data_IF_102606235576
#
_entry.id   IF_102606235576
#
_cell.length_a   1.000
_cell.length_b   1.000
_cell.length_c   1.000
_cell.angle_alpha   90.00
_cell.angle_beta   90.00
_cell.angle_gamma   90.00
#
_symmetry.space_group_name_H-M   'P 1'
#
loop_
_entity.id
_entity.type
_entity.pdbx_description
1 polymer ?
#
# COMPACT_ATOMS: atom_id res chain seq x y z
N UNK A 1 41.36 14.39 42.63
CA UNK A 1 41.25 13.89 41.62
C UNK A 1 39.93 12.99 40.85
N UNK A 2 39.12 14.13 40.19
CA UNK A 2 38.06 13.71 39.78
C UNK A 2 37.96 12.90 38.04
N UNK A 3 37.36 11.39 38.08
CA UNK A 3 37.44 11.06 36.55
C UNK A 3 36.69 12.15 35.89
N UNK A 4 37.21 12.64 34.83
CA UNK A 4 35.96 13.11 33.76
C UNK A 4 35.54 12.14 33.16
N UNK A 5 34.60 12.20 33.38
CA UNK A 5 33.63 11.21 32.60
C UNK A 5 33.55 11.85 31.62
N UNK A 6 33.80 11.58 30.26
CA UNK A 6 33.36 11.77 29.52
C UNK A 6 32.70 10.63 28.76
N UNK A 7 31.11 11.00 29.44
CA UNK A 7 30.34 10.24 28.51
C UNK A 7 29.98 10.97 27.01
N UNK A 8 30.84 10.26 25.87
CA UNK A 8 30.41 10.45 24.69
C UNK A 8 28.73 10.18 24.31
N UNK A 9 27.83 11.18 25.19
CA UNK A 9 26.70 11.63 24.36
C UNK A 9 26.55 11.52 23.58
N UNK A 10 27.61 11.36 22.25
CA UNK A 10 27.55 11.00 20.52
C UNK A 10 26.91 9.75 20.42
N UNK A 11 25.61 9.56 21.42
CA UNK A 11 24.55 8.58 20.70
C UNK A 11 24.03 9.23 19.47
N UNK A 12 24.97 9.78 18.48
CA UNK A 12 24.14 9.72 17.12
C UNK A 12 22.39 9.40 17.34
N UNK A 13 21.48 9.76 17.94
CA UNK A 13 20.19 9.86 16.96
C UNK A 13 20.28 9.52 15.78
N UNK A 14 20.75 8.98 14.79
CA UNK A 14 20.09 8.44 13.75
C UNK A 14 18.80 8.15 14.51
N UNK A 15 18.30 9.87 13.85
CA UNK A 15 16.38 9.37 14.17
C UNK A 15 16.36 8.35 13.07
N UNK A 16 16.14 7.28 13.33
CA UNK A 16 15.59 6.27 12.64
C UNK A 16 14.34 7.13 12.05
N UNK A 17 14.82 7.44 10.31
CA UNK A 17 13.36 8.23 9.78
C UNK A 17 12.97 7.12 9.40
N UNK A 18 11.87 6.75 9.72
CA UNK A 18 10.58 5.80 10.32
C UNK A 18 10.51 5.85 8.64
N UNK A 19 10.84 4.80 7.74
CA UNK A 19 10.71 4.85 6.30
C UNK A 19 8.71 4.68 6.27
N UNK A 20 8.56 6.17 5.42
CA UNK A 20 7.21 6.58 5.42
C UNK A 20 6.40 5.05 4.70
N UNK A 21 5.35 4.96 5.27
CA UNK A 21 4.59 3.85 4.33
C UNK A 21 4.28 4.36 2.95
N UNK A 22 4.55 3.91 1.81
CA UNK A 22 4.02 3.79 0.73
C UNK A 22 2.91 3.21 -0.07
N UNK A 23 1.85 3.99 -0.46
CA UNK A 23 0.61 3.22 -0.76
C UNK A 23 0.27 3.89 -2.55
N UNK A 24 0.11 2.46 -3.26
CA UNK A 24 -0.09 2.82 -4.37
C UNK A 24 -1.56 2.05 -4.69
N UNK A 25 -2.51 3.40 -5.22
CA UNK A 25 -4.08 2.99 -5.24
C UNK A 25 -4.59 3.17 -6.31
N UNK A 26 -5.18 1.59 -6.95
CA UNK A 26 -5.83 1.89 -8.43
C UNK A 26 -7.17 2.05 -8.25
N UNK A 27 -7.61 3.36 -8.43
CA UNK A 27 -9.56 3.03 -7.85
C UNK A 27 -9.77 4.39 -9.55
N UNK A 28 -11.06 3.90 -9.95
CA UNK A 28 -10.99 4.92 -10.83
C UNK A 28 -12.42 6.24 -10.09
N UNK A 29 -12.70 5.90 -9.49
CA UNK A 29 -13.78 6.42 -8.54
C UNK A 29 -13.23 8.21 -7.85
N UNK A 30 -13.30 9.18 -8.56
CA UNK A 30 -12.69 10.90 -8.22
C UNK A 30 -13.26 11.40 -6.67
N UNK A 31 -14.41 10.48 -5.87
CA UNK A 31 -14.99 10.75 -4.54
C UNK A 31 -14.39 10.03 -3.68
N UNK A 32 -13.62 8.48 -4.14
CA UNK A 32 -12.95 7.60 -3.57
C UNK A 32 -11.42 8.51 -3.53
N UNK A 33 -11.00 9.00 -4.31
CA UNK A 33 -9.67 9.22 -4.29
C UNK A 33 -9.75 10.65 -3.09
N UNK A 34 -10.78 11.63 -2.76
CA UNK A 34 -10.87 12.77 -1.77
C UNK A 34 -11.22 11.89 -0.69
N UNK A 35 -11.59 10.33 0.17
CA UNK A 35 -11.48 9.86 0.86
C UNK A 35 -9.78 9.68 1.17
N UNK A 36 -9.95 9.07 0.40
CA UNK A 36 -7.38 8.67 0.49
C UNK A 36 -7.06 9.88 0.52
N UNK A 37 -7.46 11.24 0.23
CA UNK A 37 -6.80 12.71 0.24
C UNK A 37 -7.09 12.65 2.21
N UNK A 38 -8.16 12.64 2.88
CA UNK A 38 -8.32 13.02 3.72
C UNK A 38 -7.88 11.98 4.89
N UNK A 39 -7.70 10.79 4.70
CA UNK A 39 -6.95 10.09 5.31
C UNK A 39 -5.44 10.11 5.71
N UNK A 40 -4.50 10.68 4.36
CA UNK A 40 -3.18 10.78 4.89
C UNK A 40 -3.03 11.89 4.85
N UNK A 41 -3.93 12.95 5.42
CA UNK A 41 -3.84 14.13 6.00
C UNK A 41 -4.02 13.83 7.64
N UNK A 42 -4.94 12.88 8.20
CA UNK A 42 -4.89 12.79 9.49
C UNK A 42 -3.98 11.84 10.46
N UNK A 43 -3.51 10.51 9.37
CA UNK A 43 -2.50 9.95 9.63
C UNK A 43 -1.11 9.72 9.31
N UNK A 44 -0.63 11.08 9.04
CA UNK A 44 0.99 11.36 9.17
C UNK A 44 1.53 10.94 7.81
N UNK A 45 0.50 10.26 7.11
CA UNK A 45 1.05 10.08 5.50
C UNK A 45 1.30 11.28 4.92
N UNK A 46 2.58 11.65 4.33
CA UNK A 46 2.64 12.96 3.09
C UNK A 46 1.94 12.47 2.03
N UNK A 47 1.50 13.45 1.64
CA UNK A 47 0.80 13.47 -0.34
C UNK A 47 1.56 12.78 -0.73
N UNK A 48 2.96 12.68 -0.95
CA UNK A 48 4.57 12.00 -2.10
C UNK A 48 3.96 10.47 -1.54
N UNK A 49 3.06 10.04 -0.16
CA UNK A 49 3.53 8.57 0.31
C UNK A 49 2.48 8.14 -0.54
N UNK A 50 1.68 8.56 -1.13
CA UNK A 50 -0.03 8.30 -1.44
C UNK A 50 0.07 8.54 -2.90
N UNK A 51 0.31 7.96 -3.89
CA UNK A 51 -0.22 7.87 -5.28
C UNK A 51 -1.20 6.95 -5.71
N UNK A 52 -2.64 7.60 -6.67
CA UNK A 52 -3.61 7.23 -6.99
C UNK A 52 -3.72 6.86 -8.44
N UNK A 53 -3.82 6.33 -9.44
CA UNK A 53 -4.23 5.85 -10.17
C UNK A 53 -5.07 5.53 -11.01
N UNK A 54 -5.94 5.57 -11.96
CA UNK A 54 -7.65 5.54 -12.22
C UNK A 54 -7.72 4.46 -13.49
N UNK A 55 -6.78 3.76 -13.51
CA UNK A 55 -6.72 2.20 -14.32
C UNK A 55 -5.27 1.03 -14.01
N UNK A 56 -5.72 0.02 -14.38
CA UNK A 56 -5.09 -1.07 -14.01
C UNK A 56 -3.24 -0.99 -14.74
N UNK A 57 -3.85 -0.30 -15.65
CA UNK A 57 -2.42 -0.39 -16.52
C UNK A 57 -1.47 0.70 -16.42
N UNK A 58 -2.18 1.95 -15.83
CA UNK A 58 -1.28 2.40 -15.05
C UNK A 58 -0.50 2.07 -13.81
N UNK A 59 -1.28 1.64 -13.10
CA UNK A 59 -1.17 0.82 -11.58
C UNK A 59 0.70 -0.22 -12.30
N UNK A 60 0.56 -0.95 -13.08
CA UNK A 60 1.01 -2.05 -13.85
C UNK A 60 3.03 -1.21 -14.44
N UNK A 61 2.61 -0.17 -14.99
CA UNK A 61 3.32 0.41 -16.04
C UNK A 61 4.28 1.37 -14.15
N UNK A 62 3.63 1.58 -13.64
CA UNK A 62 4.80 2.17 -12.56
C UNK A 62 5.62 0.99 -11.54
N UNK A 63 4.84 -0.28 -11.70
CA UNK A 63 5.52 -1.16 -11.00
C UNK A 63 6.57 -1.94 -11.43
N UNK A 64 6.42 -1.34 -12.89
CA UNK A 64 7.42 -2.55 -13.92
C UNK A 64 8.15 -1.15 -13.87
N UNK A 65 8.45 0.07 -14.56
CA UNK A 65 9.15 1.08 -14.63
C UNK A 65 10.20 1.21 -13.68
N UNK A 66 10.11 0.77 -12.12
CA UNK A 66 10.88 0.73 -11.33
C UNK A 66 12.12 -0.15 -11.36
N UNK A 67 12.14 -0.74 -12.14
CA UNK A 67 13.35 -1.84 -12.28
C UNK A 67 14.25 -1.48 -13.64
N UNK A 68 14.02 -0.52 -14.47
CA UNK A 68 15.37 -0.18 -15.18
C UNK A 68 15.93 1.14 -14.73
N UNK A 69 15.73 1.60 -13.72
CA UNK A 69 16.66 2.80 -13.16
C UNK A 69 18.00 2.31 -12.17
N UNK A 70 19.04 2.22 -13.02
CA UNK A 70 20.50 1.97 -12.40
C UNK A 70 20.54 3.13 -11.30
N UNK A 71 19.83 4.17 -11.43
CA UNK A 71 19.87 5.36 -10.50
C UNK A 71 18.92 4.45 -8.97
N UNK A 72 20.09 4.56 -8.14
CA UNK A 72 19.31 4.03 -6.91
C UNK A 72 18.83 5.47 -6.44
N UNK A 73 17.17 5.25 -6.95
CA UNK A 73 16.15 6.13 -5.97
C UNK A 73 15.54 4.98 -5.30
N UNK A 74 15.54 5.34 -4.63
CA UNK A 74 14.82 4.07 -3.44
C UNK A 74 13.33 4.76 -3.50
N UNK A 75 12.73 5.77 -4.24
CA UNK A 75 11.67 6.62 -4.13
C UNK A 75 10.36 5.84 -4.44
N UNK A 76 10.40 5.06 -5.45
CA UNK A 76 9.29 4.18 -6.17
C UNK A 76 9.25 2.68 -5.49
N UNK A 77 9.57 2.36 -3.99
CA UNK A 77 9.21 1.13 -3.77
C UNK A 77 8.09 1.07 -2.84
N UNK A 78 6.90 0.86 -2.93
CA UNK A 78 5.91 0.75 -2.61
C UNK A 78 5.40 -0.07 -1.81
N UNK A 79 4.63 0.31 -0.71
CA UNK A 79 4.71 -1.29 0.84
C UNK A 79 3.39 -1.80 0.80
N UNK A 80 2.15 -0.77 0.32
CA UNK A 80 0.53 -1.54 0.44
C UNK A 80 0.37 -1.25 -0.90
N UNK A 81 -0.42 -1.80 -2.25
CA UNK A 81 -1.36 -1.40 -2.93
C UNK A 81 -2.72 -1.90 -2.48
N UNK A 82 -3.22 -0.73 -2.96
CA UNK A 82 -4.93 -0.78 -2.76
C UNK A 82 -5.37 -0.86 -4.20
N UNK A 83 -6.15 -2.24 -4.75
CA UNK A 83 -7.07 -2.29 -5.74
C UNK A 83 -8.44 -2.46 -5.95
N UNK A 84 -9.07 -1.80 -6.40
CA UNK A 84 -10.10 -1.83 -7.04
C UNK A 84 -10.79 -2.98 -8.07
N UNK A 85 -11.37 -4.18 -7.93
CA UNK A 85 -11.69 -4.95 -8.63
C UNK A 85 -12.14 -5.10 -9.99
N UNK A 86 -12.91 -4.23 -9.99
CA UNK A 86 -13.53 -3.54 -11.25
C UNK A 86 -13.29 -2.07 -11.99
N UNK A 87 -11.71 -2.61 -12.19
CA UNK A 87 -11.07 -1.21 -12.85
C UNK A 87 -11.33 -1.72 -14.38
N UNK A 88 -11.07 -0.59 -15.38
CA UNK A 88 -11.57 -0.24 -16.84
C UNK A 88 -11.42 -1.10 -17.76
N UNK A 89 -9.75 -1.39 -17.64
CA UNK A 89 -9.17 -1.98 -18.47
C UNK A 89 -8.99 -2.77 -18.34
N UNK A 90 -8.34 -3.44 -17.14
CA UNK A 90 -8.24 -4.84 -16.85
C UNK A 90 -8.74 -5.26 -15.72
N UNK A 91 -9.09 -6.21 -15.09
CA UNK A 91 -9.48 -6.95 -13.89
C UNK A 91 -8.62 -6.46 -12.66
N UNK A 92 -9.04 -6.13 -11.75
CA UNK A 92 -8.34 -5.61 -10.49
C UNK A 92 -7.50 -6.68 -9.91
N UNK A 93 -8.26 -8.13 -10.07
CA UNK A 93 -7.92 -9.36 -9.84
C UNK A 93 -6.85 -9.34 -10.37
N UNK A 94 -6.93 -9.65 -11.55
CA UNK A 94 -5.41 -9.64 -12.53
C UNK A 94 -4.19 -8.81 -12.23
N UNK A 95 -4.71 -7.59 -11.94
CA UNK A 95 -3.21 -6.45 -11.58
C UNK A 95 -3.20 -7.13 -10.29
N UNK A 96 -4.05 -7.42 -9.34
CA UNK A 96 -3.33 -8.11 -8.05
C UNK A 96 -2.63 -9.25 -8.15
N UNK A 97 -2.91 -10.47 -8.79
CA UNK A 97 -1.99 -10.95 -9.23
C UNK A 97 -0.72 -11.31 -9.64
N UNK A 98 -0.62 -10.10 -11.05
CA UNK A 98 0.80 -9.73 -11.03
C UNK A 98 1.37 -9.14 -10.46
N UNK A 99 0.95 -8.06 -9.49
CA UNK A 99 1.70 -7.78 -8.08
C UNK A 99 2.24 -8.92 -7.54
N UNK A 100 1.23 -9.61 -7.23
CA UNK A 100 1.76 -10.88 -6.15
C UNK A 100 2.50 -11.47 -6.78
N UNK A 101 2.73 -11.85 -8.20
CA UNK A 101 3.86 -12.72 -8.61
C UNK A 101 4.97 -11.95 -8.65
N UNK A 102 5.39 -10.50 -9.06
CA UNK A 102 6.67 -9.84 -8.76
C UNK A 102 6.70 -9.50 -7.74
N UNK A 103 6.18 -9.16 -6.14
CA UNK A 103 6.76 -8.51 -5.36
C UNK A 103 5.77 -9.67 -4.12
N UNK A 104 6.05 -10.50 -3.76
CA UNK A 104 5.24 -11.71 -3.50
C UNK A 104 4.65 -11.62 -1.95
N UNK A 105 5.87 -10.42 -1.62
CA UNK A 105 5.78 -9.99 0.06
C UNK A 105 5.01 -8.79 0.52
N UNK A 106 4.72 -7.94 -0.46
CA UNK A 106 3.86 -6.97 -0.64
C UNK A 106 2.62 -7.15 0.05
N UNK A 107 2.19 -6.47 0.83
CA UNK A 107 0.28 -6.50 1.61
C UNK A 107 -0.31 -5.76 -0.02
N UNK A 108 -0.99 -6.54 -0.44
CA UNK A 108 -2.51 -5.91 -1.24
C UNK A 108 -3.99 -5.97 -0.38
N UNK A 109 -4.25 -4.68 -0.76
CA UNK A 109 -5.88 -4.60 -0.39
C UNK A 109 -6.54 -4.53 -1.46
N UNK A 110 -7.99 -5.47 -1.68
CA UNK A 110 -8.72 -5.35 -2.81
C UNK A 110 -9.95 -4.28 -2.19
N UNK A 111 -10.58 -3.68 -3.14
CA UNK A 111 -11.66 -2.78 -2.92
C UNK A 111 -13.12 -3.74 -3.57
N UNK A 112 -13.60 -3.47 -3.53
CA UNK A 112 -14.82 -4.65 -4.32
C UNK A 112 -16.08 -4.59 -3.59
N UNK A 113 -17.27 -4.61 -4.67
CA UNK A 113 -18.69 -4.48 -4.58
C UNK A 113 -19.14 -6.49 -4.66
N UNK A 114 -18.32 -6.71 -5.00
CA UNK A 114 -18.96 -8.33 -4.73
C UNK A 114 -18.68 -8.50 -3.43
N UNK A 115 -19.44 -9.59 -2.99
CA UNK A 115 -19.70 -10.53 -1.96
C UNK A 115 -18.39 -11.31 -1.47
N UNK A 116 -18.27 -11.67 -0.37
CA UNK A 116 -16.84 -12.76 -0.09
C UNK A 116 -17.60 -13.83 -0.41
N UNK A 117 -18.47 -14.35 -0.38
CA UNK A 117 -18.91 -15.46 -1.18
C UNK A 117 -18.02 -15.86 -2.81
N UNK A 118 -18.63 -14.94 -3.56
CA UNK A 118 -18.16 -14.67 -4.90
C UNK A 118 -16.93 -15.07 -5.18
N UNK A 119 -15.98 -14.39 -4.06
CA UNK A 119 -14.68 -13.77 -4.59
C UNK A 119 -13.59 -14.67 -3.84
N UNK A 120 -14.09 -15.63 -2.75
CA UNK A 120 -13.56 -16.24 -1.86
C UNK A 120 -12.51 -17.01 -2.64
N UNK A 121 -12.62 -18.11 -3.93
CA UNK A 121 -11.95 -19.06 -4.61
C UNK A 121 -10.89 -17.94 -5.47
N UNK A 122 -11.31 -16.95 -5.46
CA UNK A 122 -10.01 -15.73 -6.30
C UNK A 122 -9.45 -15.35 -5.33
N UNK A 123 -9.54 -15.34 -4.53
CA UNK A 123 -8.89 -14.54 -3.37
C UNK A 123 -7.85 -15.12 -3.02
N UNK A 124 -8.36 -16.55 -2.52
CA UNK A 124 -7.22 -17.64 -2.20
C UNK A 124 -5.90 -17.99 -3.21
N UNK A 125 -6.36 -17.68 -4.73
CA UNK A 125 -5.75 -17.93 -5.59
C UNK A 125 -4.54 -17.20 -5.65
N UNK A 126 -4.99 -15.86 -5.42
CA UNK A 126 -3.98 -14.67 -5.16
C UNK A 126 -2.76 -14.57 -4.25
N UNK A 127 -3.56 -15.50 -3.08
CA UNK A 127 -2.66 -15.27 -1.62
C UNK A 127 -3.14 -14.13 -1.09
N UNK A 128 -4.39 -13.38 -1.22
CA UNK A 128 -4.84 -12.54 -0.34
C UNK A 128 -5.88 -13.00 0.52
N UNK A 129 -5.72 -13.05 1.88
CA UNK A 129 -7.23 -12.71 3.01
C UNK A 129 -8.04 -12.16 2.88
N UNK A 130 -8.95 -12.68 3.28
CA UNK A 130 -10.72 -12.35 4.00
C UNK A 130 -10.39 -10.76 4.59
N UNK A 131 -9.58 -10.56 5.35
CA UNK A 131 -8.99 -9.38 5.98
C UNK A 131 -8.54 -8.33 5.68
N UNK A 132 -8.00 -8.74 4.12
CA UNK A 132 -7.39 -7.53 3.46
C UNK A 132 -8.65 -7.46 2.08
N UNK A 133 -9.90 -7.52 2.51
CA UNK A 133 -10.64 -7.15 1.35
C UNK A 133 -11.44 -6.39 2.06
N UNK A 134 -11.82 -4.80 1.63
CA UNK A 134 -12.30 -3.34 1.93
C UNK A 134 -14.25 -3.60 1.12
N UNK A 135 -15.00 -3.81 1.37
CA UNK A 135 -16.13 -3.92 0.62
C UNK A 135 -16.58 -2.35 0.47
N UNK A 136 -16.99 -2.12 -0.71
CA UNK A 136 -17.69 -0.76 -1.14
C UNK A 136 -19.52 -1.11 -0.89
N UNK A 137 -20.17 -0.12 0.03
CA UNK A 137 -19.55 1.39 0.13
C UNK A 137 -18.60 1.16 1.30
N UNK A 138 -17.36 1.64 1.70
CA UNK A 138 -16.91 1.91 3.23
C UNK A 138 -16.41 3.66 3.30
N UNK A 139 -17.15 3.19 4.70
CA UNK A 139 -16.52 4.38 5.28
C UNK A 139 -14.83 4.98 5.96
N UNK A 140 -14.72 5.87 6.01
CA UNK A 140 -13.54 6.42 6.72
C UNK A 140 -12.70 5.25 7.92
N UNK A 141 -13.62 5.31 8.60
CA UNK A 141 -13.19 4.27 10.06
C UNK A 141 -13.09 2.97 9.19
N UNK A 142 -13.55 2.48 8.04
CA UNK A 142 -13.29 1.07 7.84
C UNK A 142 -12.10 0.58 6.85
N UNK A 143 -11.27 2.05 6.58
CA UNK A 143 -10.21 2.43 5.55
C UNK A 143 -9.04 2.32 6.82
N UNK A 144 -9.25 3.26 7.51
CA UNK A 144 -8.54 2.88 9.26
C UNK A 144 -8.11 2.27 9.66
N UNK A 145 -9.15 1.22 10.30
CA UNK A 145 -9.33 -0.02 10.48
C UNK A 145 -8.20 -0.89 10.13
N UNK A 146 -8.57 -1.34 8.61
CA UNK A 146 -7.76 -2.07 8.03
C UNK A 146 -6.34 -1.65 7.42
N UNK A 147 -6.06 -0.35 7.58
CA UNK A 147 -4.53 0.09 7.28
C UNK A 147 -3.91 -0.07 8.86
N UNK A 148 -4.42 0.25 9.76
CA UNK A 148 -3.85 0.31 11.00
C UNK A 148 -3.67 -1.64 11.33
N UNK A 149 -4.34 -2.52 10.87
CA UNK A 149 -4.03 -3.76 11.54
C UNK A 149 -2.25 -3.72 10.90
N UNK A 150 -1.02 -4.53 11.85
CA UNK A 150 0.26 -4.53 11.43
C UNK A 150 0.04 -5.08 10.20
N UNK A 151 1.11 -5.27 9.02
CA UNK A 151 1.06 -5.76 7.88
C UNK A 151 1.54 -7.55 8.69
N UNK A 152 0.83 -8.02 8.30
CA UNK A 152 0.94 -9.73 8.58
C UNK A 152 2.11 -10.01 7.30
N UNK A 153 3.82 -10.28 7.99
CA UNK A 153 4.27 -10.87 6.66
C UNK A 153 3.85 -12.02 6.45
N UNK A 154 3.35 -12.15 5.13
CA UNK A 154 2.95 -13.41 4.07
C UNK A 154 4.34 -14.28 4.27
N UNK A 155 4.00 -14.82 4.91
CA UNK A 155 5.28 -16.19 4.74
C UNK A 155 5.11 -16.76 3.33
#
# INVERSE_FOLDING_TARGET
MTPTIMTDLNQSTESQKRKSTRILIAEPDSDIHVLYSLFTKQYGFSISDVKVVQNGNKCLEIIHSNRNDNNNNENNDYDIFIIYTHLSDISGFEVARKIRNRLPHKRIILTTTYSLDNISSMIDSIGIKSQDVLFKPFIYSDLVSILKEPGRSYN
#
